data_IF_325048478817
#
_entry.id   IF_325048478817
#
_cell.length_a   1.000
_cell.length_b   1.000
_cell.length_c   1.000
_cell.angle_alpha   90.00
_cell.angle_beta   90.00
_cell.angle_gamma   90.00
#
_symmetry.space_group_name_H-M   'P 1'
#
loop_
_entity.id
_entity.type
_entity.pdbx_description
1 polymer ?
#
# COMPACT_ATOMS: atom_id res chain seq x y z
N UNK A 1 -31.83 37.22 -27.92
CA UNK A 1 -32.16 37.48 -26.54
C UNK A 1 -31.91 36.10 -25.95
N UNK A 2 -32.32 34.95 -26.54
CA UNK A 2 -32.46 33.45 -25.84
C UNK A 2 -31.31 33.08 -25.99
N UNK A 3 -30.01 32.94 -26.79
CA UNK A 3 -28.93 32.54 -27.38
C UNK A 3 -27.50 33.35 -25.95
N UNK A 4 -28.17 34.03 -25.56
CA UNK A 4 -27.13 35.23 -24.35
C UNK A 4 -27.50 34.82 -23.15
N UNK A 5 -28.48 34.21 -22.71
CA UNK A 5 -29.16 33.76 -21.16
C UNK A 5 -28.33 32.05 -21.35
N UNK A 6 -28.45 31.62 -22.50
CA UNK A 6 -27.48 30.27 -22.50
C UNK A 6 -25.66 30.85 -22.12
N UNK A 7 -25.74 31.50 -23.02
CA UNK A 7 -24.08 31.83 -22.77
C UNK A 7 -24.42 32.04 -21.34
N UNK A 8 -24.37 33.11 -20.45
CA UNK A 8 -24.45 33.64 -19.30
C UNK A 8 -24.51 31.93 -18.14
N UNK A 9 -25.57 31.66 -18.70
CA UNK A 9 -25.99 30.41 -17.99
C UNK A 9 -24.70 29.08 -17.94
N UNK A 10 -24.81 28.92 -18.94
CA UNK A 10 -23.42 27.70 -18.89
C UNK A 10 -21.80 28.82 -18.24
N UNK A 11 -21.67 29.94 -18.48
CA UNK A 11 -20.46 30.62 -17.51
C UNK A 11 -20.89 30.30 -16.32
N UNK A 12 -22.33 31.03 -15.71
CA UNK A 12 -22.24 30.76 -14.45
C UNK A 12 -22.19 29.82 -13.26
N UNK A 13 -22.34 28.29 -14.89
CA UNK A 13 -22.09 26.82 -14.26
C UNK A 13 -20.93 26.59 -14.02
N UNK A 14 -19.79 26.87 -14.82
CA UNK A 14 -18.28 26.13 -14.91
C UNK A 14 -17.94 27.60 -13.82
N UNK A 15 -17.95 28.59 -13.36
CA UNK A 15 -18.14 29.16 -11.81
C UNK A 15 -18.28 28.25 -11.03
N UNK A 16 -19.67 27.80 -10.66
CA UNK A 16 -20.23 27.19 -9.66
C UNK A 16 -19.28 26.03 -9.71
N UNK A 17 -19.03 25.13 -10.36
CA UNK A 17 -18.32 23.63 -10.52
C UNK A 17 -16.83 24.32 -9.97
N UNK A 18 -16.47 25.24 -10.72
CA UNK A 18 -15.08 25.51 -10.05
C UNK A 18 -15.09 25.80 -8.42
N UNK A 19 -16.07 26.55 -8.05
CA UNK A 19 -16.30 27.58 -6.95
C UNK A 19 -16.22 26.20 -5.85
N UNK A 20 -17.09 25.23 -6.12
CA UNK A 20 -17.31 23.96 -5.21
C UNK A 20 -16.01 23.34 -5.62
N UNK A 21 -15.65 23.03 -6.23
CA UNK A 21 -13.98 22.43 -6.09
C UNK A 21 -12.96 22.54 -5.44
N UNK A 22 -13.20 24.12 -5.31
CA UNK A 22 -12.01 24.89 -4.57
C UNK A 22 -12.29 24.85 -3.01
N UNK A 23 -13.90 25.03 -3.41
CA UNK A 23 -14.14 24.92 -1.19
C UNK A 23 -13.69 23.67 -0.94
N UNK A 24 -14.06 22.77 -1.92
CA UNK A 24 -13.92 21.34 -1.31
C UNK A 24 -12.30 21.33 -1.04
N UNK A 25 -11.36 21.66 -1.73
CA UNK A 25 -10.11 21.74 -1.39
C UNK A 25 -9.48 22.54 -0.08
N UNK A 26 -10.09 23.90 -0.09
CA UNK A 26 -10.18 24.71 1.61
C UNK A 26 -10.30 23.71 2.35
N UNK A 27 -11.71 23.29 2.21
CA UNK A 27 -12.69 22.63 3.34
C UNK A 27 -11.26 21.07 3.37
N UNK A 28 -11.08 20.54 2.89
CA UNK A 28 -9.85 19.31 2.98
C UNK A 28 -8.89 19.99 4.14
N UNK A 29 -8.44 20.75 3.63
CA UNK A 29 -7.19 21.38 3.94
C UNK A 29 -7.37 22.30 5.44
N UNK A 30 -8.83 22.82 6.03
CA UNK A 30 -9.08 23.08 7.05
C UNK A 30 -8.55 22.23 8.31
N UNK A 31 -8.32 20.99 8.15
CA UNK A 31 -7.68 20.13 9.48
C UNK A 31 -6.89 19.30 8.67
N UNK A 32 -5.92 18.77 9.10
CA UNK A 32 -4.79 18.07 9.14
C UNK A 32 -5.03 16.35 9.91
N UNK A 33 -5.50 15.93 9.56
CA UNK A 33 -5.61 14.45 9.84
C UNK A 33 -4.28 13.79 10.08
N UNK A 34 -3.28 13.61 8.75
CA UNK A 34 -2.18 12.98 9.00
C UNK A 34 -1.00 14.26 8.12
N UNK A 35 0.09 13.89 8.58
CA UNK A 35 1.29 14.58 8.06
C UNK A 35 2.82 13.51 7.95
N UNK A 36 3.07 13.42 6.93
CA UNK A 36 4.04 12.39 6.61
C UNK A 36 5.30 12.91 6.32
N UNK A 37 6.20 12.24 6.27
CA UNK A 37 7.22 12.57 5.21
C UNK A 37 7.45 11.15 4.75
N UNK A 38 7.14 11.19 3.29
CA UNK A 38 7.33 10.22 2.78
C UNK A 38 8.67 10.00 1.40
N UNK A 39 9.09 8.84 1.24
CA UNK A 39 10.40 8.91 0.18
C UNK A 39 9.88 7.98 -0.93
N UNK A 40 10.46 7.75 -1.66
CA UNK A 40 10.42 7.16 -3.11
C UNK A 40 10.18 5.55 -2.57
N UNK A 41 10.61 5.10 -1.48
CA UNK A 41 10.06 3.21 -1.19
C UNK A 41 8.66 3.78 -1.03
N UNK A 42 8.08 4.46 -0.47
CA UNK A 42 6.26 4.44 -0.64
C UNK A 42 5.61 5.44 -1.58
N UNK A 43 6.32 6.16 -2.25
CA UNK A 43 5.71 7.08 -3.58
C UNK A 43 6.32 6.87 -4.69
N UNK A 44 6.57 6.03 -5.57
CA UNK A 44 7.44 5.16 -6.21
C UNK A 44 6.85 5.95 -7.66
N UNK A 45 7.19 6.27 -8.47
CA UNK A 45 7.04 7.02 -9.95
C UNK A 45 5.78 6.14 -10.67
N UNK A 46 4.83 6.53 -10.60
CA UNK A 46 3.91 5.80 -11.49
C UNK A 46 4.17 5.11 -12.83
N UNK A 47 3.49 4.16 -12.97
CA UNK A 47 3.80 3.39 -14.65
C UNK A 47 4.15 3.93 -15.99
N UNK A 48 3.20 5.27 -15.33
CA UNK A 48 2.75 5.70 -16.90
C UNK A 48 4.54 6.76 -16.76
N UNK A 49 5.69 6.78 -16.38
CA UNK A 49 6.64 7.32 -17.10
C UNK A 49 7.30 7.28 -18.54
N UNK A 50 6.59 6.47 -19.25
CA UNK A 50 7.12 5.54 -20.77
C UNK A 50 6.44 6.27 -21.68
N UNK A 51 5.38 7.60 -22.20
CA UNK A 51 5.37 7.93 -23.08
C UNK A 51 5.97 9.38 -22.54
N UNK A 52 7.14 9.55 -23.40
CA UNK A 52 8.20 10.81 -23.45
C UNK A 52 7.24 11.41 -24.53
N UNK A 53 6.58 12.79 -24.20
CA UNK A 53 6.46 14.15 -24.27
C UNK A 53 5.66 15.44 -24.16
N UNK A 54 4.80 14.36 -23.22
CA UNK A 54 3.78 15.71 -22.29
C UNK A 54 4.37 16.02 -21.21
N UNK A 55 4.99 16.49 -20.62
CA UNK A 55 5.13 16.74 -19.17
C UNK A 55 4.43 18.16 -18.69
N UNK A 56 3.46 17.28 -18.50
CA UNK A 56 1.74 18.01 -17.48
C UNK A 56 1.60 17.67 -16.01
N UNK A 57 1.56 16.30 -15.78
CA UNK A 57 1.30 15.24 -14.91
C UNK A 57 2.20 14.09 -14.21
N UNK A 58 3.00 15.02 -13.49
CA UNK A 58 3.71 13.94 -13.08
C UNK A 58 2.84 13.56 -11.17
N UNK A 59 2.55 11.85 -11.17
CA UNK A 59 1.56 10.91 -10.38
C UNK A 59 2.75 10.21 -10.08
N UNK A 60 2.66 9.77 -8.16
CA UNK A 60 3.40 8.99 -7.34
C UNK A 60 2.78 7.93 -7.26
N UNK A 61 2.60 6.55 -7.07
CA UNK A 61 2.06 5.87 -6.93
C UNK A 61 2.13 5.64 -5.11
N UNK A 62 1.03 5.49 -4.41
CA UNK A 62 1.12 4.99 -2.82
C UNK A 62 1.89 3.84 -2.69
N UNK A 63 2.89 3.07 -2.56
CA UNK A 63 3.37 2.16 -2.16
C UNK A 63 3.10 1.92 -0.68
N UNK A 64 2.39 0.71 -0.43
CA UNK A 64 1.93 0.58 0.75
C UNK A 64 2.17 -1.32 1.01
N UNK A 65 2.11 -2.23 1.89
CA UNK A 65 2.55 -3.57 2.02
C UNK A 65 1.43 -3.90 3.16
N UNK A 66 1.32 -5.43 3.60
CA UNK A 66 0.43 -6.18 4.70
C UNK A 66 1.80 -6.58 5.39
N UNK A 67 1.62 -7.06 6.43
CA UNK A 67 2.92 -8.00 6.67
C UNK A 67 1.79 -9.65 6.38
N UNK A 68 2.67 -10.56 5.61
CA UNK A 68 1.86 -11.34 5.34
C UNK A 68 2.89 -12.42 6.44
N UNK A 69 2.23 -14.14 6.71
CA UNK A 69 2.80 -14.62 7.68
C UNK A 69 3.51 -15.79 6.91
N UNK A 70 3.64 -15.61 5.45
CA UNK A 70 4.32 -16.45 4.84
C UNK A 70 5.76 -16.37 4.62
N UNK A 71 6.77 -16.42 6.02
CA UNK A 71 7.64 -16.57 6.17
C UNK A 71 8.92 -17.81 5.95
N UNK A 72 9.07 -17.69 4.61
CA UNK A 72 9.95 -18.73 4.22
C UNK A 72 10.18 -18.66 2.46
N UNK A 73 9.34 -18.44 1.90
CA UNK A 73 9.18 -18.16 0.16
C UNK A 73 9.08 -16.70 -0.13
N UNK A 74 9.83 -16.01 -1.11
CA UNK A 74 8.83 -15.08 -1.30
C UNK A 74 8.37 -15.43 -2.31
N UNK A 75 6.84 -14.53 -2.05
CA UNK A 75 5.57 -14.85 -2.78
C UNK A 75 6.10 -14.58 -4.46
N UNK A 76 5.98 -15.72 -5.79
CA UNK A 76 6.49 -15.74 -6.56
C UNK A 76 6.03 -14.81 -7.57
N UNK A 77 5.10 -13.67 -6.93
CA UNK A 77 4.65 -12.26 -7.79
C UNK A 77 4.10 -11.72 -6.31
N UNK A 78 4.78 -10.04 -6.16
CA UNK A 78 4.63 -9.29 -5.25
C UNK A 78 3.70 -8.24 -4.92
N UNK A 79 2.93 -8.84 -6.16
CA UNK A 79 1.53 -7.87 -5.60
C UNK A 79 0.31 -8.81 -5.60
N UNK A 80 0.22 -10.31 -5.12
CA UNK A 80 -0.86 -10.81 -4.86
C UNK A 80 -0.94 -11.53 -3.15
N UNK A 81 -0.33 -11.08 -2.72
CA UNK A 81 -0.58 -11.45 -0.86
C UNK A 81 -0.88 -10.24 -0.48
N UNK A 82 -1.37 -9.39 -0.65
CA UNK A 82 -2.11 -8.68 -0.01
C UNK A 82 -3.11 -8.85 1.41
N UNK A 83 -2.76 -10.33 1.78
CA UNK A 83 -3.69 -10.81 2.80
C UNK A 83 -3.49 -10.77 3.70
N UNK A 84 -4.33 -10.03 4.71
CA UNK A 84 -4.53 -9.54 6.30
C UNK A 84 -4.79 -10.79 7.27
N UNK A 85 -3.70 -11.24 7.90
CA UNK A 85 -4.05 -12.63 8.88
C UNK A 85 -4.20 -11.70 10.48
N UNK A 86 -4.54 -10.04 10.53
CA UNK A 86 -4.81 -9.50 11.75
C UNK A 86 -6.40 -9.77 11.86
N UNK A 87 -7.26 -9.82 10.23
CA UNK A 87 -8.35 -9.69 9.88
C UNK A 87 -9.09 -11.13 10.22
N UNK A 88 -9.38 -11.85 11.52
CA UNK A 88 -10.05 -12.92 11.93
C UNK A 88 -11.57 -12.71 11.66
N UNK A 89 -12.47 -13.55 11.44
CA UNK A 89 -14.22 -13.64 11.47
C UNK A 89 -14.39 -13.03 12.13
N UNK A 90 -14.59 -12.87 13.68
CA UNK A 90 -14.97 -11.57 14.57
C UNK A 90 -14.66 -10.14 14.03
N UNK A 91 -13.82 -9.64 13.27
CA UNK A 91 -13.59 -8.63 13.10
C UNK A 91 -13.80 -8.33 11.60
N UNK A 92 -13.86 -9.25 10.42
CA UNK A 92 -14.62 -9.07 9.52
C UNK A 92 -16.06 -8.85 9.51
N UNK A 93 -16.64 -9.67 10.33
CA UNK A 93 -18.39 -9.44 11.01
C UNK A 93 -18.62 -7.90 11.59
N UNK A 94 -17.57 -7.43 11.84
CA UNK A 94 -17.62 -6.26 12.81
C UNK A 94 -17.34 -5.19 11.33
N UNK A 95 -16.50 -5.39 10.25
CA UNK A 95 -16.80 -4.42 9.18
C UNK A 95 -17.69 -4.79 8.27
N UNK A 96 -18.80 -5.41 8.46
CA UNK A 96 -19.85 -5.68 7.93
C UNK A 96 -20.08 -7.19 7.03
N UNK A 97 -19.00 -7.86 7.18
CA UNK A 97 -19.24 -9.17 5.77
C UNK A 97 -20.21 -10.10 6.78
N UNK A 98 -21.45 -10.28 5.80
CA UNK A 98 -21.92 -11.92 6.28
C UNK A 98 -21.79 -13.08 5.94
N UNK A 99 -20.58 -13.65 7.19
CA UNK A 99 -19.77 -14.65 7.10
C UNK A 99 -20.33 -15.82 7.96
N UNK A 100 -20.70 -16.94 7.16
CA UNK A 100 -21.10 -18.25 8.42
C UNK A 100 -19.98 -18.68 9.24
N UNK A 101 -20.07 -19.29 10.43
CA UNK A 101 -19.24 -19.67 11.00
C UNK A 101 -18.04 -20.30 10.53
N UNK A 102 -18.56 -21.69 9.78
CA UNK A 102 -17.88 -22.43 9.14
C UNK A 102 -17.56 -21.72 7.46
N UNK A 103 -16.38 -21.63 6.75
CA UNK A 103 -16.06 -21.78 5.13
C UNK A 103 -16.91 -22.53 4.66
N UNK A 104 -17.44 -22.13 3.48
CA UNK A 104 -18.31 -23.52 2.51
C UNK A 104 -17.12 -23.83 2.50
N UNK A 105 -17.33 -25.68 1.98
CA UNK A 105 -16.68 -26.55 1.55
C UNK A 105 -16.28 -26.18 -0.30
N UNK A 106 -15.29 -26.97 -0.61
CA UNK A 106 -14.96 -26.45 -2.39
C UNK A 106 -15.73 -27.08 -3.04
N UNK A 107 -16.66 -28.04 -2.57
CA UNK A 107 -17.68 -28.22 -3.63
C UNK A 107 -18.93 -27.36 -3.83
N UNK A 108 -19.17 -26.45 -2.69
CA UNK A 108 -20.55 -25.46 -2.47
C UNK A 108 -19.72 -24.27 -2.83
N UNK A 109 -19.77 -24.37 -4.46
CA UNK A 109 -19.20 -23.14 -5.31
C UNK A 109 -20.16 -22.27 -5.21
N UNK A 110 -21.93 -21.95 -5.18
CA UNK A 110 -22.44 -21.17 -5.22
C UNK A 110 -22.78 -20.40 -4.67
N UNK A 111 -22.15 -21.25 -2.55
CA UNK A 111 -21.97 -19.96 -1.40
C UNK A 111 -20.65 -19.62 -1.80
N UNK A 112 -19.54 -20.07 -1.87
CA UNK A 112 -18.55 -18.85 -1.77
C UNK A 112 -18.24 -17.74 -3.22
N UNK A 113 -18.75 -18.39 -4.21
CA UNK A 113 -19.27 -16.80 -5.10
C UNK A 113 -20.09 -15.84 -4.56
N UNK A 114 -21.34 -16.21 -3.40
CA UNK A 114 -22.37 -15.48 -2.32
C UNK A 114 -20.86 -14.31 -1.55
N UNK A 115 -20.14 -15.34 -0.92
CA UNK A 115 -19.07 -14.46 0.23
C UNK A 115 -18.56 -13.52 -0.47
N UNK A 116 -17.19 -14.15 -1.73
CA UNK A 116 -16.46 -13.29 -2.39
C UNK A 116 -17.09 -11.62 -3.03
N UNK A 117 -16.95 -11.09 -2.25
CA UNK A 117 -16.97 -9.16 -2.29
C UNK A 117 -16.48 -8.05 -1.80
N UNK A 118 -16.03 -7.08 -1.97
CA UNK A 118 -15.55 -6.14 -1.34
C UNK A 118 -16.05 -5.82 -0.81
N UNK A 119 -15.87 -5.24 0.55
CA UNK A 119 -16.58 -3.75 1.43
C UNK A 119 -15.60 -2.36 1.55
N UNK A 120 -16.33 -1.48 1.98
CA UNK A 120 -15.21 -0.31 2.31
C UNK A 120 -15.25 -0.35 3.69
N UNK A 121 -14.12 0.20 4.23
CA UNK A 121 -13.31 0.21 5.66
C UNK A 121 -12.44 1.09 5.46
N UNK A 122 -12.10 1.83 6.96
CA UNK A 122 -11.07 2.76 7.08
C UNK A 122 -10.06 1.32 7.36
N UNK A 123 -8.90 2.15 6.83
CA UNK A 123 -7.61 1.33 6.89
C UNK A 123 -6.66 2.13 7.64
N UNK A 124 -5.57 1.50 8.43
CA UNK A 124 -4.53 2.45 9.77
C UNK A 124 -3.35 1.90 8.82
N UNK A 125 -2.39 2.62 8.34
CA UNK A 125 -1.31 2.31 7.49
C UNK A 125 0.00 3.05 8.77
N UNK A 126 0.66 1.88 9.19
CA UNK A 126 1.72 2.64 9.94
C UNK A 126 2.95 2.62 9.12
N UNK A 127 3.65 4.13 9.11
CA UNK A 127 5.10 4.49 9.01
C UNK A 127 6.17 4.30 9.95
N UNK A 128 6.82 3.00 8.87
CA UNK A 128 8.30 2.46 9.35
C UNK A 128 8.14 2.57 11.02
N UNK A 129 6.85 1.87 11.62
CA UNK A 129 6.88 1.24 12.85
C UNK A 129 7.49 -0.28 13.11
N UNK A 130 6.12 -0.91 13.78
CA UNK A 130 6.57 -2.05 14.43
C UNK A 130 6.22 -3.12 13.55
N UNK A 131 5.43 -3.13 12.54
CA UNK A 131 5.28 -3.80 11.44
C UNK A 131 6.77 -3.74 10.22
N UNK A 132 7.30 -2.41 10.01
CA UNK A 132 8.49 -2.67 9.33
C UNK A 132 9.93 -3.37 9.95
N UNK A 133 9.80 -2.88 11.17
CA UNK A 133 10.68 -3.41 12.34
C UNK A 133 10.54 -5.13 11.94
N UNK A 134 9.49 -5.54 11.79
CA UNK A 134 9.16 -7.06 12.20
C UNK A 134 9.75 -7.74 10.75
N UNK A 135 9.29 -6.81 9.30
CA UNK A 135 9.34 -7.47 8.20
C UNK A 135 11.23 -7.34 7.92
N UNK A 136 11.75 -6.37 8.31
CA UNK A 136 13.34 -6.34 8.08
C UNK A 136 13.80 -8.09 9.34
N UNK A 137 13.28 -7.98 10.40
CA UNK A 137 13.84 -8.93 11.49
C UNK A 137 13.09 -10.26 10.78
N UNK A 138 12.27 -10.59 9.91
CA UNK A 138 11.59 -11.71 9.18
C UNK A 138 13.11 -12.09 8.07
N UNK A 139 12.98 -10.96 7.49
CA UNK A 139 14.14 -10.99 6.40
C UNK A 139 15.62 -11.31 6.72
N UNK A 140 15.84 -10.61 8.30
CA UNK A 140 16.87 -11.27 8.17
C UNK A 140 17.07 -12.57 9.55
N UNK A 141 16.19 -13.04 9.78
CA UNK A 141 15.56 -14.56 10.52
C UNK A 141 15.89 -15.05 9.07
N UNK A 142 15.47 -15.18 7.61
CA UNK A 142 15.51 -15.92 6.36
C UNK A 142 16.86 -16.02 6.30
N UNK A 143 17.41 -14.54 5.67
CA UNK A 143 18.94 -15.06 5.73
C UNK A 143 20.04 -15.70 6.65
N UNK A 144 20.02 -15.34 7.66
CA UNK A 144 20.78 -16.71 8.83
C UNK A 144 20.37 -18.20 8.42
N UNK A 145 19.21 -18.40 8.21
CA UNK A 145 18.39 -20.20 8.16
C UNK A 145 18.84 -20.43 6.58
N UNK A 146 19.08 -19.88 5.38
CA UNK A 146 19.30 -19.73 4.10
C UNK A 146 21.26 -19.89 4.61
N UNK A 147 22.00 -19.13 5.18
CA UNK A 147 23.49 -19.30 5.43
C UNK A 147 23.41 -20.42 6.25
N UNK A 148 22.85 -20.81 6.83
CA UNK A 148 23.09 -22.08 8.05
C UNK A 148 22.44 -23.30 7.31
N UNK A 149 22.22 -23.36 5.57
CA UNK A 149 22.13 -24.25 4.61
C UNK A 149 23.51 -24.34 4.19
N UNK A 150 23.65 -23.31 3.73
CA UNK A 150 25.10 -23.47 2.62
C UNK A 150 26.19 -23.76 3.69
N UNK A 151 26.42 -23.61 5.03
CA UNK A 151 27.80 -24.18 6.42
C UNK A 151 27.11 -25.78 6.34
N UNK A 152 26.15 -26.30 6.10
CA UNK A 152 26.20 -27.82 6.03
C UNK A 152 25.95 -28.40 4.52
N UNK A 153 26.17 -27.63 3.74
CA UNK A 153 25.40 -28.23 2.48
C UNK A 153 26.89 -29.15 1.39
N UNK A 154 26.29 -30.06 0.99
CA UNK A 154 26.97 -31.38 0.11
C UNK A 154 27.45 -30.65 -1.25
N UNK A 155 28.37 -31.08 -1.98
CA UNK A 155 28.80 -30.65 -3.26
C UNK A 155 27.67 -30.96 -4.41
N UNK A 156 26.63 -31.73 -4.06
CA UNK A 156 25.46 -31.63 -4.46
C UNK A 156 24.21 -30.07 -4.44
N UNK A 157 24.43 -29.88 -3.09
CA UNK A 157 23.31 -28.91 -2.58
C UNK A 157 24.12 -27.27 -2.36
N UNK A 158 25.17 -27.41 -2.48
CA UNK A 158 26.01 -26.25 -2.54
C UNK A 158 25.73 -24.81 -3.86
N UNK A 159 25.51 -25.18 -4.95
CA UNK A 159 24.80 -24.16 -5.51
C UNK A 159 23.55 -23.52 -5.52
N UNK A 160 22.44 -24.50 -4.78
CA UNK A 160 21.31 -24.28 -4.80
C UNK A 160 21.37 -22.93 -3.47
N UNK A 161 22.07 -24.39 -2.44
CA UNK A 161 21.83 -22.76 -1.13
C UNK A 161 22.77 -21.81 -1.22
N UNK A 162 23.39 -21.40 -2.15
CA UNK A 162 24.54 -20.59 -2.39
C UNK A 162 23.50 -19.54 -3.21
N UNK A 163 22.59 -19.97 -3.82
CA UNK A 163 21.91 -19.05 -4.42
C UNK A 163 20.70 -18.27 -3.62
N UNK A 164 20.12 -19.39 -3.10
CA UNK A 164 19.16 -19.49 -1.63
C UNK A 164 19.72 -18.09 -0.82
N UNK A 165 20.75 -18.53 -0.08
CA UNK A 165 21.78 -17.70 0.69
C UNK A 165 22.24 -16.19 0.32
N UNK A 166 22.17 -15.96 -1.14
CA UNK A 166 22.19 -14.97 -2.13
C UNK A 166 20.96 -14.23 -1.83
N UNK A 167 20.34 -14.68 -2.23
CA UNK A 167 18.60 -14.07 -2.50
C UNK A 167 18.00 -13.79 -1.56
N UNK A 168 18.44 -14.53 -0.05
CA UNK A 168 18.05 -14.00 1.17
C UNK A 168 18.54 -13.01 1.71
N UNK A 169 19.74 -13.12 1.20
CA UNK A 169 20.60 -11.60 1.08
C UNK A 169 19.99 -10.23 0.73
N UNK A 170 19.71 -10.06 -0.69
CA UNK A 170 19.08 -9.18 -1.28
C UNK A 170 17.08 -8.82 -1.40
N UNK A 171 16.92 -9.85 -0.46
CA UNK A 171 15.75 -9.39 0.34
C UNK A 171 15.61 -8.74 1.70
N UNK A 172 16.51 -9.23 2.17
CA UNK A 172 16.96 -8.10 3.38
C UNK A 172 17.75 -6.79 3.15
N UNK A 173 17.96 -6.21 2.12
CA UNK A 173 18.63 -5.18 1.90
C UNK A 173 17.58 -4.28 1.16
N UNK A 174 16.74 -5.33 0.34
CA UNK A 174 15.65 -4.67 -0.04
C UNK A 174 14.65 -4.13 0.97
N UNK A 175 14.61 -4.68 2.07
CA UNK A 175 13.69 -4.69 3.04
C UNK A 175 14.17 -3.14 3.84
N UNK A 176 15.54 -3.21 4.08
CA UNK A 176 16.00 -1.98 4.38
C UNK A 176 15.69 -0.88 3.41
N UNK A 177 15.92 -1.10 2.59
CA UNK A 177 16.62 0.41 1.67
C UNK A 177 15.45 1.14 0.25
N UNK A 178 14.95 -0.17 0.33
CA UNK A 178 13.68 0.20 -1.14
C UNK A 178 12.38 -0.03 -1.00
N UNK A 179 11.99 -1.23 -0.08
CA UNK A 179 10.63 -1.75 0.00
C UNK A 179 10.27 -0.64 1.22
N UNK A 180 8.87 -0.70 0.32
CA UNK A 180 7.79 0.99 1.48
C UNK A 180 7.98 -0.08 3.23
N UNK A 181 7.82 1.12 3.57
CA UNK A 181 8.05 0.86 5.22
C UNK A 181 6.40 1.45 5.73
N UNK A 182 5.87 1.76 4.81
CA UNK A 182 4.27 2.12 4.96
C UNK A 182 3.49 0.47 4.69
N UNK A 183 2.76 -0.28 6.68
CA UNK A 183 2.17 -1.31 6.21
C UNK A 183 0.53 -1.11 7.01
N UNK A 184 -0.26 -1.67 6.16
CA UNK A 184 -1.69 -1.65 6.60
C UNK A 184 -1.64 -2.37 8.08
N UNK A 185 -1.90 -2.18 9.46
CA UNK A 185 -2.48 -3.05 10.09
C UNK A 185 -3.23 -3.06 11.16
N UNK A 186 -4.63 -2.39 10.75
CA UNK A 186 -5.91 -2.43 11.43
C UNK A 186 -6.64 -1.70 10.39
N UNK A 187 -8.08 -2.17 10.62
CA UNK A 187 -9.52 -1.41 9.97
C UNK A 187 -10.39 -1.35 10.94
N UNK A 188 -11.13 -0.55 10.58
CA UNK A 188 -12.24 -0.33 11.06
C UNK A 188 -13.42 0.34 10.20
N UNK A 189 -14.56 0.73 10.79
CA UNK A 189 -15.83 1.39 10.48
C UNK A 189 -16.03 2.87 10.47
N UNK A 190 -15.13 3.38 11.60
CA UNK A 190 -15.31 4.54 11.99
C UNK A 190 -14.18 4.88 12.25
N UNK A 191 -13.58 6.20 11.12
CA UNK A 191 -12.29 6.70 11.38
C UNK A 191 -12.01 7.62 12.70
N UNK A 192 -12.95 8.12 12.98
CA UNK A 192 -12.80 8.29 14.73
C UNK A 192 -12.13 8.02 15.50
N UNK A 193 -12.67 6.56 15.76
CA UNK A 193 -12.61 5.92 17.06
C UNK A 193 -11.21 5.09 16.24
N UNK A 194 -11.07 5.03 15.18
CA UNK A 194 -9.39 4.54 14.81
C UNK A 194 -8.22 5.37 15.33
N UNK A 195 -8.26 6.56 14.93
CA UNK A 195 -8.00 7.94 15.15
C UNK A 195 -7.28 7.82 16.71
N UNK A 196 -8.72 7.34 18.00
CA UNK A 196 -8.40 7.93 19.08
C UNK A 196 -7.45 6.76 19.33
N UNK A 197 -7.38 5.55 18.95
CA UNK A 197 -6.57 4.61 19.18
C UNK A 197 -5.53 4.73 18.35
N UNK A 198 -5.27 5.33 17.63
CA UNK A 198 -3.94 5.28 17.06
C UNK A 198 -3.81 6.98 16.68
N UNK A 199 -3.54 8.13 17.64
CA UNK A 199 -3.23 9.31 18.01
C UNK A 199 -2.25 9.87 17.53
N UNK A 200 -0.90 9.10 17.06
CA UNK A 200 0.67 10.05 16.60
C UNK A 200 0.69 9.55 14.60
N UNK A 201 0.29 11.17 14.12
CA UNK A 201 -0.24 11.78 12.88
C UNK A 201 0.87 11.54 11.66
N UNK A 202 2.14 11.29 12.70
CA UNK A 202 3.13 11.42 11.90
C UNK A 202 3.68 9.56 11.65
N UNK A 203 3.10 8.58 12.62
CA UNK A 203 3.24 7.73 12.77
C UNK A 203 2.16 7.00 11.56
N UNK A 204 1.24 7.79 12.18
CA UNK A 204 -0.21 6.33 11.43
C UNK A 204 -1.43 7.06 10.72
N UNK A 205 -1.43 6.69 9.37
CA UNK A 205 -2.02 7.30 8.42
C UNK A 205 -3.72 6.72 8.38
N UNK A 206 -4.84 7.36 8.56
CA UNK A 206 -6.07 6.61 8.11
C UNK A 206 -6.27 6.91 6.50
N UNK A 207 -6.63 5.77 6.10
CA UNK A 207 -7.83 6.21 4.67
C UNK A 207 -8.54 5.58 4.54
N UNK A 208 -9.43 5.30 4.06
CA UNK A 208 -10.47 4.92 3.16
C UNK A 208 -9.96 3.86 1.96
N UNK A 209 -10.54 2.61 2.11
CA UNK A 209 -10.24 1.62 0.84
C UNK A 209 -11.12 0.47 1.26
N UNK A 210 -10.58 -0.65 0.39
CA UNK A 210 -11.18 -1.62 0.22
C UNK A 210 -10.77 -3.22 0.49
N UNK A 211 -11.79 -4.22 1.41
CA UNK A 211 -11.24 -5.15 2.00
C UNK A 211 -12.20 -6.48 0.71
N UNK A 212 -11.62 -7.43 0.65
CA UNK A 212 -12.44 -8.47 0.32
C UNK A 212 -12.17 -9.51 1.06
N UNK A 213 -12.61 -10.63 0.73
CA UNK A 213 -12.58 -11.89 1.63
C UNK A 213 -12.91 -13.13 0.35
N UNK A 214 -12.40 -13.59 0.58
CA UNK A 214 -12.04 -15.34 -0.37
C UNK A 214 -12.52 -16.52 0.49
N UNK A 215 -12.83 -17.62 0.38
CA UNK A 215 -12.39 -18.71 0.85
C UNK A 215 -11.47 -19.57 0.07
N UNK A 216 -10.69 -19.85 1.09
CA UNK A 216 -9.05 -20.54 1.07
C UNK A 216 -10.04 -22.34 0.73
N UNK A 217 -9.51 -23.09 -0.35
CA UNK A 217 -10.05 -24.52 0.12
C UNK A 217 -8.80 -24.92 -0.77
N UNK A 218 -8.45 -26.07 -0.29
CA UNK A 218 -7.54 -27.41 -0.96
C UNK A 218 -7.91 -28.33 -1.55
N UNK A 219 -6.77 -29.13 -2.03
CA UNK A 219 -7.16 -30.40 -2.86
C UNK A 219 -8.13 -31.31 -1.95
N UNK A 220 -8.91 -31.89 -3.01
CA UNK A 220 -9.68 -32.67 -2.57
C UNK A 220 -8.82 -34.09 -1.63
N UNK A 221 -8.76 -34.68 -0.54
CA UNK A 221 -8.22 -35.30 -0.03
C UNK A 221 -7.00 -35.17 0.98
N UNK A 222 -6.67 -34.16 1.25
CA UNK A 222 -6.06 -32.78 2.49
C UNK A 222 -6.75 -32.62 3.53
N UNK A 223 -7.23 -34.08 4.46
CA UNK A 223 -7.86 -33.23 5.75
C UNK A 223 -7.28 -31.95 6.42
N UNK A 224 -6.14 -32.26 6.61
CA UNK A 224 -5.57 -31.36 7.49
C UNK A 224 -5.45 -29.62 7.40
N UNK A 225 -6.24 -29.70 5.99
CA UNK A 225 -6.20 -27.85 5.75
C UNK A 225 -8.14 -28.18 5.50
N UNK A 226 -9.15 -27.10 6.28
CA UNK A 226 -10.31 -27.10 6.26
C UNK A 226 -10.09 -25.85 5.50
N UNK A 227 -11.51 -25.67 4.82
CA UNK A 227 -11.51 -24.47 4.26
C UNK A 227 -11.69 -22.83 5.63
N UNK A 228 -10.73 -21.90 5.01
CA UNK A 228 -10.99 -21.27 5.62
C UNK A 228 -11.05 -19.71 5.02
N UNK A 229 -11.77 -18.60 5.89
CA UNK A 229 -11.45 -17.28 5.34
C UNK A 229 -10.46 -16.42 4.84
N UNK A 230 -10.30 -16.18 3.94
CA UNK A 230 -8.70 -15.31 3.63
C UNK A 230 -9.05 -13.91 3.42
N UNK A 231 -8.64 -13.02 4.06
CA UNK A 231 -9.02 -11.77 3.71
C UNK A 231 -7.74 -10.83 3.12
N UNK A 232 -8.39 -9.59 2.12
CA UNK A 232 -6.94 -9.11 1.51
C UNK A 232 -7.64 -7.44 1.46
N UNK A 233 -6.92 -7.02 1.58
CA UNK A 233 -6.48 -5.65 1.33
C UNK A 233 -7.08 -5.09 -0.25
N UNK A 234 -8.12 -4.94 -1.00
CA UNK A 234 -8.10 -4.59 -2.45
C UNK A 234 -7.90 -3.84 -2.96
N UNK A 235 -8.12 -2.42 -2.34
CA UNK A 235 -7.17 -1.00 -2.61
C UNK A 235 -7.16 -0.56 -1.73
N UNK A 236 -6.53 1.27 -1.83
CA UNK A 236 -7.04 2.26 -0.94
C UNK A 236 -7.81 2.93 -2.12
N UNK A 237 -8.89 4.12 -1.39
CA UNK A 237 -9.58 4.98 -1.71
C UNK A 237 -8.22 6.09 -2.12
N UNK A 238 -7.01 6.37 -2.00
CA UNK A 238 -5.92 7.05 -2.31
C UNK A 238 -4.86 5.92 -2.81
N UNK A 239 -4.86 5.82 -4.36
CA UNK A 239 -3.93 4.88 -4.98
C UNK A 239 -2.23 6.03 -5.48
N UNK A 240 -2.91 6.95 -4.90
CA UNK A 240 -1.76 7.67 -6.38
C UNK A 240 -1.70 9.31 -5.57
N UNK A 241 -0.80 9.99 -5.56
CA UNK A 241 -0.87 11.50 -5.44
C UNK A 241 -0.10 12.22 -6.78
N UNK A 242 -0.52 13.18 -7.03
CA UNK A 242 -0.54 14.43 -7.95
C UNK A 242 0.45 15.37 -7.50
N UNK A 243 1.64 15.26 -8.56
CA UNK A 243 2.33 16.19 -7.88
C UNK A 243 2.62 17.90 -8.46
N UNK A 244 2.06 18.95 -7.63
CA UNK A 244 2.15 20.01 -8.27
C UNK A 244 3.58 20.57 -9.35
N UNK A 245 3.33 21.43 -10.20
CA UNK A 245 4.41 21.90 -11.06
C UNK A 245 5.43 22.73 -9.89
N UNK A 246 5.67 23.13 -9.08
CA UNK A 246 6.30 23.85 -8.13
C UNK A 246 7.22 22.83 -7.76
N UNK A 247 6.82 21.88 -7.58
CA UNK A 247 7.63 20.21 -7.06
C UNK A 247 8.23 19.24 -8.17
N UNK A 248 8.22 19.72 -9.43
CA UNK A 248 8.65 18.47 -10.49
C UNK A 248 10.09 18.81 -10.66
N UNK A 249 10.67 19.63 -10.37
CA UNK A 249 12.19 19.80 -10.14
C UNK A 249 12.57 19.15 -9.17
N UNK A 250 12.30 18.69 -8.14
CA UNK A 250 12.55 18.15 -7.11
C UNK A 250 12.52 16.36 -7.68
N UNK A 251 12.05 16.21 -8.36
CA UNK A 251 11.34 14.97 -8.93
C UNK A 251 11.94 14.40 -10.36
N UNK A 252 12.88 15.45 -11.05
CA UNK A 252 13.06 15.29 -12.73
C UNK A 252 13.98 14.31 -12.71
N UNK A 253 14.46 13.26 -11.87
CA UNK A 253 15.05 12.20 -12.09
C UNK A 253 14.47 11.04 -11.16
N UNK A 254 13.40 11.19 -10.75
CA UNK A 254 12.52 10.17 -10.19
C UNK A 254 12.44 8.63 -11.28
N UNK A 255 12.50 8.67 -12.50
CA UNK A 255 12.25 7.52 -12.86
C UNK A 255 13.59 6.68 -13.19
N UNK A 256 14.40 7.32 -12.79
CA UNK A 256 15.70 6.65 -13.23
C UNK A 256 15.91 5.94 -11.38
N UNK A 257 15.94 4.47 -11.70
CA UNK A 257 16.96 3.63 -10.42
C UNK A 257 17.68 3.87 -9.37
N UNK A 258 19.10 4.40 -10.80
CA UNK A 258 20.55 4.83 -9.80
C UNK A 258 20.17 6.63 -9.39
N UNK A 259 19.57 7.30 -9.28
CA UNK A 259 19.63 8.33 -9.53
C UNK A 259 18.73 9.09 -8.06
N UNK A 260 19.26 10.78 -7.43
CA UNK A 260 18.80 10.86 -6.23
C UNK A 260 17.23 10.50 -6.16
N UNK A 261 17.59 10.02 -4.59
CA UNK A 261 16.41 9.54 -3.91
C UNK A 261 15.55 10.93 -3.65
N UNK A 262 14.54 11.04 -3.25
CA UNK A 262 13.50 12.13 -2.87
C UNK A 262 12.63 12.12 -1.68
N UNK A 263 12.61 13.19 -1.05
CA UNK A 263 11.57 13.25 0.34
C UNK A 263 10.95 14.02 -0.12
N UNK A 264 9.55 13.95 0.37
CA UNK A 264 8.37 14.65 -0.04
C UNK A 264 7.48 14.72 1.81
N UNK A 265 6.97 15.88 1.85
CA UNK A 265 6.27 16.34 2.81
C UNK A 265 4.61 16.34 2.19
N UNK A 266 3.83 15.45 2.87
CA UNK A 266 2.83 14.92 2.52
C UNK A 266 1.76 15.03 3.77
N UNK A 267 0.62 15.94 3.83
CA UNK A 267 -0.33 16.22 4.72
C UNK A 267 -1.79 15.92 3.95
N UNK A 268 -2.38 14.62 4.69
CA UNK A 268 -3.67 14.65 4.53
C UNK A 268 -5.10 15.40 5.26
N UNK A 269 -5.90 15.97 4.83
CA UNK A 269 -6.79 17.02 5.18
C UNK A 269 -8.35 16.18 5.81
N UNK A 270 -9.00 16.76 6.36
CA UNK A 270 -10.34 16.08 7.08
C UNK A 270 -11.35 15.39 5.42
N UNK A 271 -10.48 15.64 4.58
CA UNK A 271 -11.37 14.55 3.26
C UNK A 271 -10.74 12.66 3.26
N UNK A 272 -9.51 13.23 3.89
CA UNK A 272 -8.42 11.95 3.96
C UNK A 272 -7.63 12.01 2.58
N UNK A 273 -7.84 13.10 2.03
CA UNK A 273 -7.34 13.22 0.74
C UNK A 273 -5.80 14.27 0.87
N UNK A 274 -4.91 13.55 0.44
CA UNK A 274 -3.34 14.60 0.13
C UNK A 274 -3.32 15.90 -0.43
N UNK A 275 -2.14 16.25 0.31
CA UNK A 275 -1.66 17.37 -0.68
C UNK A 275 -0.28 17.53 -0.51
N UNK A 276 0.75 17.85 -1.51
CA UNK A 276 2.15 18.13 -0.99
C UNK A 276 2.42 19.82 -0.19
N UNK A 277 3.06 19.42 0.59
CA UNK A 277 3.44 20.58 1.35
C UNK A 277 5.22 20.95 1.15
N UNK A 278 6.21 20.31 0.90
CA UNK A 278 7.43 20.23 0.14
C UNK A 278 7.65 18.85 -0.52
N UNK A 279 9.08 18.85 -1.55
CA UNK A 279 9.80 18.24 -2.05
C UNK A 279 11.27 18.93 -1.95
N UNK A 280 12.12 17.36 -1.41
CA UNK A 280 13.44 17.53 -1.20
C UNK A 280 14.27 16.69 -2.22
N UNK A 281 14.90 16.81 -2.95
CA UNK A 281 16.12 16.14 -4.01
C UNK A 281 16.65 15.41 -2.61
N UNK A 282 16.84 14.17 -2.51
CA UNK A 282 18.00 13.61 -1.80
C UNK A 282 19.12 13.14 -2.74
N UNK A 283 20.17 12.90 -2.25
CA UNK A 283 21.79 12.39 -2.47
C UNK A 283 21.32 11.16 -3.14
N UNK A 284 21.97 10.77 -4.08
CA UNK A 284 22.60 9.43 -4.25
C UNK A 284 22.50 8.55 -3.08
N UNK A 285 22.55 7.05 -3.09
CA UNK A 285 22.99 6.40 -1.95
C UNK A 285 24.69 6.19 -2.64
N UNK A 286 25.36 6.71 -1.22
CA UNK A 286 26.86 6.13 -1.23
C UNK A 286 27.54 4.98 -2.00
N UNK A 287 26.39 4.13 -2.32
CA UNK A 287 26.72 2.51 -2.86
C UNK A 287 26.88 2.31 -4.01
N UNK A 288 26.55 3.49 -4.86
CA UNK A 288 26.72 2.76 -6.62
C UNK A 288 27.85 3.38 -6.97
N UNK A 289 28.98 3.49 -6.50
CA UNK A 289 30.02 3.83 -7.43
C UNK A 289 30.83 2.92 -6.84
N UNK A 290 31.01 1.35 -7.97
CA UNK A 290 31.65 0.73 -8.62
C UNK A 290 31.50 -0.15 -9.96
#
# INVERSE_FOLDING_TARGET
MRSRRLFLAGAALIIAVNAVILAGAVWNRSAEEARMTLTQRELPPGWNHGLEQERSAISLQLAWRVMSHEVGEAPPHPHYSREVDWLDLPRLRALGFDLPDAAPARSDEARRRRIDGDRGAWLVLELDGAAHAAAVEAARRHMERAQAQVDVATDATRAEFAHRAKAAREALDAEREERSRLFVIDAGTDPAALRARYPQRDLYLILGGRIGVTVQTWAAGEPLNPPRYRAHVTALDVESLHVPARFHDALATAGNRDAARYRLDVAWGRRHEPWLIAAQRGSPSAGDSN
#
